data_IF_963544657866
#
_entry.id   IF_963544657866
#
_cell.length_a   1.000
_cell.length_b   1.000
_cell.length_c   1.000
_cell.angle_alpha   90.00
_cell.angle_beta   90.00
_cell.angle_gamma   90.00
#
_symmetry.space_group_name_H-M   'P 1'
#
loop_
_entity.id
_entity.type
_entity.pdbx_description
1 polymer ?
#
# COMPACT_ATOMS: atom_id res chain seq x y z
N UNK A 1 17.87 13.10 -17.10
CA UNK A 1 16.63 12.05 -16.71
C UNK A 1 16.31 13.09 -15.20
N UNK A 2 15.49 13.41 -14.65
CA UNK A 2 14.82 13.44 -13.56
C UNK A 2 14.49 12.14 -12.65
N UNK A 3 15.07 12.86 -11.22
CA UNK A 3 14.37 11.57 -9.96
C UNK A 3 13.70 12.14 -9.31
N UNK A 4 12.52 11.25 -8.90
CA UNK A 4 11.74 11.37 -8.05
C UNK A 4 11.56 10.12 -6.99
N UNK A 5 11.21 11.01 -5.99
CA UNK A 5 10.62 10.21 -4.68
C UNK A 5 9.39 9.79 -4.82
N UNK A 6 8.68 9.06 -4.46
CA UNK A 6 7.68 8.30 -3.87
C UNK A 6 7.58 7.53 -2.62
N UNK A 7 6.08 7.65 -2.46
CA UNK A 7 5.58 6.40 -0.84
C UNK A 7 4.43 5.83 -1.70
N UNK A 8 4.48 4.41 -1.25
CA UNK A 8 3.44 3.87 -1.06
C UNK A 8 2.67 2.97 -0.14
N UNK A 9 1.93 2.54 -0.08
CA UNK A 9 1.52 1.68 0.97
C UNK A 9 0.75 0.46 0.52
N UNK A 10 1.23 -0.83 1.49
CA UNK A 10 0.47 -2.11 1.10
C UNK A 10 -0.48 -1.78 2.17
N UNK A 11 -1.72 -1.97 1.74
CA UNK A 11 -2.59 -1.69 2.83
C UNK A 11 -3.30 -3.07 3.47
N UNK A 12 -3.70 -3.15 4.91
CA UNK A 12 -3.37 -4.24 5.24
C UNK A 12 -4.71 -4.26 6.80
N UNK A 13 -5.43 -4.98 6.55
CA UNK A 13 -6.48 -5.83 7.55
C UNK A 13 -6.39 -7.25 8.32
N UNK A 14 -7.17 -6.99 9.03
CA UNK A 14 -7.36 -8.39 9.65
C UNK A 14 -8.80 -8.99 9.31
N UNK A 15 -8.75 -10.38 8.52
CA UNK A 15 -9.93 -10.57 8.14
C UNK A 15 -10.29 -11.94 9.32
N UNK A 16 -11.30 -12.55 8.96
CA UNK A 16 -11.77 -13.94 9.62
C UNK A 16 -10.81 -14.90 9.94
N UNK A 17 -10.29 -15.12 8.56
CA UNK A 17 -9.40 -16.06 7.90
C UNK A 17 -7.96 -15.99 7.55
N UNK A 18 -7.88 -14.63 8.09
CA UNK A 18 -6.05 -13.96 7.72
C UNK A 18 -5.81 -12.41 7.17
N UNK A 19 -5.12 -12.00 6.83
CA UNK A 19 -4.75 -10.68 6.35
C UNK A 19 -5.39 -10.98 4.91
N UNK A 20 -5.83 -9.49 4.31
CA UNK A 20 -6.53 -9.23 3.58
C UNK A 20 -5.87 -8.14 3.12
N UNK A 21 -5.50 -7.81 1.96
CA UNK A 21 -4.65 -6.58 1.04
C UNK A 21 -5.17 -5.91 -0.04
N UNK A 22 -5.16 -4.46 0.40
CA UNK A 22 -5.73 -3.69 -0.59
C UNK A 22 -5.12 -3.34 -1.80
N UNK A 23 -5.93 -3.58 -2.88
CA UNK A 23 -5.21 -3.21 -3.95
C UNK A 23 -6.67 -1.76 -4.83
N UNK A 24 -5.62 -1.09 -5.68
CA UNK A 24 -6.78 0.05 -6.20
C UNK A 24 -6.66 -0.29 -7.35
N UNK A 25 -7.60 0.39 -8.10
CA UNK A 25 -6.96 -0.02 -10.03
C UNK A 25 -6.53 2.18 -9.74
N UNK A 26 -5.57 1.67 -11.55
CA UNK A 26 -4.62 2.71 -11.85
C UNK A 26 -5.60 3.92 -11.81
N UNK A 27 -5.16 5.21 -12.14
CA UNK A 27 -6.18 6.33 -12.40
C UNK A 27 -6.20 6.33 -14.15
N UNK A 28 -4.62 6.42 -14.76
CA UNK A 28 -5.18 6.41 -16.01
C UNK A 28 -5.19 5.47 -16.87
N UNK A 29 -4.85 3.91 -16.12
CA UNK A 29 -5.81 2.86 -16.78
C UNK A 29 -6.30 2.38 -15.88
N UNK A 30 -7.79 2.46 -15.77
CA UNK A 30 -8.57 1.35 -14.88
C UNK A 30 -8.31 -0.26 -14.85
N UNK A 31 -7.75 -0.63 -15.97
CA UNK A 31 -8.14 -2.29 -15.52
C UNK A 31 -6.83 -2.85 -15.25
N UNK A 32 -6.04 -1.71 -14.78
CA UNK A 32 -4.54 -2.16 -14.02
C UNK A 32 -4.77 -2.50 -12.63
N UNK A 33 -4.63 -2.94 -11.48
CA UNK A 33 -4.51 -3.11 -10.41
C UNK A 33 -3.31 -2.63 -9.75
N UNK A 34 -3.03 -1.72 -8.87
CA UNK A 34 -1.65 -1.21 -7.92
C UNK A 34 -1.54 -1.13 -6.72
N UNK A 35 -1.14 -1.18 -5.90
CA UNK A 35 -0.64 -0.55 -4.78
C UNK A 35 -0.73 1.02 -4.74
N UNK A 36 -1.51 2.03 -3.86
CA UNK A 36 -1.61 3.46 -3.55
C UNK A 36 -0.42 3.53 -3.49
N UNK A 37 -0.04 4.92 -4.47
CA UNK A 37 1.48 5.27 -4.24
C UNK A 37 1.43 7.08 -4.60
N UNK A 38 2.53 7.68 -4.62
CA UNK A 38 2.03 9.16 -5.21
C UNK A 38 3.85 9.59 -5.14
N UNK A 39 4.11 10.99 -5.26
CA UNK A 39 4.88 11.81 -4.68
C UNK A 39 4.83 12.45 -3.25
N UNK A 40 6.09 12.32 -3.05
CA UNK A 40 6.48 12.89 -1.32
C UNK A 40 6.43 14.47 -1.90
N UNK A 41 5.71 14.72 -0.80
CA UNK A 41 5.07 17.03 -0.68
C UNK A 41 6.26 17.04 -0.46
N UNK A 42 6.73 18.27 -0.24
CA UNK A 42 7.76 19.27 0.32
C UNK A 42 7.18 19.16 2.13
N UNK A 43 8.06 19.21 2.80
CA UNK A 43 8.43 18.69 4.00
C UNK A 43 7.51 17.58 4.63
N UNK A 44 7.18 16.53 4.02
CA UNK A 44 6.68 15.87 4.10
C UNK A 44 7.45 14.49 4.46
N UNK A 45 7.28 13.41 5.23
CA UNK A 45 8.11 12.06 5.61
C UNK A 45 7.34 10.93 4.55
N UNK A 46 8.52 10.01 3.73
CA UNK A 46 8.36 9.09 3.22
C UNK A 46 6.98 8.32 4.37
N UNK A 47 6.74 8.36 5.46
CA UNK A 47 5.46 7.74 6.28
C UNK A 47 4.48 8.53 5.66
N UNK A 48 4.53 9.47 5.80
CA UNK A 48 3.06 10.29 6.03
C UNK A 48 2.79 10.61 4.38
N UNK A 49 3.40 10.44 3.66
CA UNK A 49 3.13 10.55 2.16
C UNK A 49 2.02 9.38 1.88
N UNK A 50 3.08 8.02 2.62
CA UNK A 50 2.47 6.57 2.78
C UNK A 50 1.53 7.09 2.95
N UNK A 51 1.13 7.42 3.78
CA UNK A 51 -0.41 7.53 4.37
C UNK A 51 -1.42 8.40 4.27
N UNK A 52 -0.95 9.28 3.25
CA UNK A 52 -1.90 10.21 2.71
C UNK A 52 -2.28 9.47 1.35
N UNK A 53 -1.14 9.13 0.50
CA UNK A 53 -1.54 8.34 -0.62
C UNK A 53 -2.62 7.31 -0.36
N UNK A 54 -2.63 6.64 0.53
CA UNK A 54 -3.37 5.28 0.78
C UNK A 54 -5.49 6.10 1.38
N UNK A 55 -5.00 6.99 2.35
CA UNK A 55 -6.27 8.26 2.15
C UNK A 55 -7.37 8.56 0.53
N UNK A 56 -5.94 9.23 -0.07
CA UNK A 56 -6.42 9.83 -0.94
C UNK A 56 -6.70 8.89 -2.16
N UNK A 57 -6.34 7.91 -2.29
CA UNK A 57 -6.35 6.89 -3.39
C UNK A 57 -7.38 5.52 -3.24
N UNK A 58 -7.28 5.55 -1.82
CA UNK A 58 -8.33 4.08 -1.49
C UNK A 58 -9.31 4.48 -0.13
N UNK A 59 -9.09 5.91 0.17
CA UNK A 59 -10.14 6.11 1.19
C UNK A 59 -9.93 5.54 2.35
N UNK A 60 -9.16 5.13 2.46
CA UNK A 60 -8.62 4.44 4.10
C UNK A 60 -7.60 4.99 4.98
N UNK A 61 -8.11 5.24 6.41
CA UNK A 61 -7.03 5.91 7.23
C UNK A 61 -6.15 4.94 7.89
N UNK A 62 -5.11 4.84 7.68
CA UNK A 62 -4.50 3.88 8.48
C UNK A 62 -3.18 4.63 9.21
N UNK A 63 -2.17 3.69 9.90
CA UNK A 63 -0.83 4.17 10.17
C UNK A 63 0.02 2.68 9.39
N UNK A 64 1.39 3.50 9.49
CA UNK A 64 2.14 2.67 9.16
C UNK A 64 2.61 1.73 10.37
N UNK A 65 2.78 0.60 10.16
CA UNK A 65 3.66 -0.48 10.97
C UNK A 65 4.49 -0.95 10.64
N UNK A 66 5.10 -1.21 9.82
CA UNK A 66 7.03 -1.43 9.57
C UNK A 66 6.98 -1.27 7.65
N UNK A 67 8.29 -1.28 7.56
CA UNK A 67 8.62 -1.26 6.01
C UNK A 67 8.48 -2.54 5.59
N UNK A 68 8.09 -2.20 3.97
CA UNK A 68 7.65 -3.30 3.43
C UNK A 68 8.97 -3.50 2.20
N UNK A 69 9.25 -2.35 1.32
CA UNK A 69 10.63 -2.64 0.32
C UNK A 69 10.69 -1.14 -0.75
N UNK A 70 11.61 -1.34 -1.38
CA UNK A 70 11.81 0.04 -2.62
C UNK A 70 11.84 -0.57 -3.88
N UNK A 71 11.14 0.26 -4.74
CA UNK A 71 11.26 -0.24 -6.15
C UNK A 71 11.83 0.89 -7.23
N UNK A 72 11.99 0.32 -8.28
CA UNK A 72 12.52 1.72 -9.04
C UNK A 72 12.21 1.60 -10.27
N UNK A 73 11.32 2.71 -11.24
CA UNK A 73 10.92 2.06 -12.67
C UNK A 73 11.13 3.41 -13.32
N UNK A 74 11.30 3.60 -14.37
CA UNK A 74 11.14 4.96 -15.48
C UNK A 74 9.96 4.83 -16.23
N UNK A 75 9.82 5.89 -16.30
CA UNK A 75 8.50 6.68 -17.34
C UNK A 75 8.75 7.81 -17.85
N UNK A 76 8.60 7.55 -19.43
CA UNK A 76 9.26 8.63 -20.10
C UNK A 76 10.39 8.76 -19.62
N UNK A 77 10.93 10.21 -19.78
CA UNK A 77 12.63 10.84 -19.14
C UNK A 77 12.99 10.81 -17.81
N UNK A 78 12.24 9.97 -16.92
CA UNK A 78 12.03 10.38 -15.77
C UNK A 78 12.25 8.57 -15.06
N UNK A 79 13.07 8.89 -13.71
CA UNK A 79 13.25 7.17 -12.70
C UNK A 79 12.69 8.07 -11.55
N UNK A 80 11.82 7.23 -10.85
CA UNK A 80 11.00 7.21 -10.20
C UNK A 80 11.47 5.90 -8.99
N UNK A 81 11.67 6.58 -7.66
CA UNK A 81 12.06 5.64 -6.26
C UNK A 81 11.10 5.60 -5.39
N UNK A 82 10.55 4.00 -5.38
CA UNK A 82 9.20 4.29 -4.41
C UNK A 82 9.41 3.57 -2.95
N UNK A 83 9.40 4.30 -1.86
CA UNK A 83 9.46 3.01 -0.48
C UNK A 83 8.02 2.96 -0.31
N UNK A 84 8.03 1.88 -0.16
CA UNK A 84 6.73 1.20 0.24
C UNK A 84 6.88 0.93 1.92
N UNK A 85 5.34 1.04 2.37
CA UNK A 85 5.07 0.52 3.82
C UNK A 85 4.38 -0.01 4.49
N UNK A 86 4.22 -0.84 5.02
CA UNK A 86 2.77 -1.82 4.93
C UNK A 86 2.08 -0.26 6.40
N UNK A 87 0.70 -0.33 5.89
CA UNK A 87 -0.25 0.37 6.42
C UNK A 87 -1.36 0.01 6.91
N UNK A 88 -1.56 0.12 8.19
CA UNK A 88 -2.64 -0.94 8.66
C UNK A 88 -3.87 0.10 9.15
N UNK A 89 -5.20 -0.38 8.65
CA UNK A 89 -6.31 0.36 8.76
C UNK A 89 -6.61 0.28 10.08
N UNK A 90 -6.72 1.95 10.01
CA UNK A 90 -7.72 2.45 10.94
C UNK A 90 -9.00 2.75 11.18
N UNK A 91 -9.73 2.98 10.11
CA UNK A 91 -10.83 3.01 9.82
C UNK A 91 -10.97 3.62 8.20
N UNK A 92 -11.96 4.06 7.82
CA UNK A 92 -12.77 4.19 6.68
C UNK A 92 -12.73 6.06 6.02
N UNK A 93 -12.30 6.57 5.59
CA UNK A 93 -12.27 7.91 4.84
C UNK A 93 -13.26 8.05 4.02
N UNK A 94 -13.53 9.23 3.22
CA UNK A 94 -14.24 9.41 1.80
C UNK A 94 -13.96 9.74 0.96
N UNK A 95 -12.20 9.82 1.01
CA UNK A 95 -11.70 10.21 -0.76
C UNK A 95 -11.40 8.99 -1.23
N UNK A 96 -11.09 8.90 -2.33
CA UNK A 96 -10.81 7.61 -2.97
C UNK A 96 -10.47 7.98 -4.59
N UNK A 97 -10.57 9.07 -5.43
CA UNK A 97 -10.20 9.17 -6.43
C UNK A 97 -11.23 8.68 -7.36
N UNK A 98 -11.92 8.31 -7.18
CA UNK A 98 -13.39 7.38 -8.33
C UNK A 98 -12.66 5.99 -8.53
N UNK A 99 -11.45 5.50 -7.56
CA UNK A 99 -10.95 4.02 -8.01
C UNK A 99 -11.58 3.12 -7.68
N UNK A 100 -11.86 2.08 -7.60
CA UNK A 100 -12.49 0.71 -7.88
C UNK A 100 -11.25 0.19 -6.63
N UNK A 101 -11.64 -0.53 -5.54
CA UNK A 101 -10.90 -1.05 -4.41
C UNK A 101 -10.88 -2.53 -4.32
N UNK A 102 -10.36 -3.48 -4.43
CA UNK A 102 -10.57 -5.14 -3.54
C UNK A 102 -9.69 -5.43 -2.49
N UNK A 103 -10.44 -5.62 -1.82
CA UNK A 103 -9.59 -6.34 -0.92
C UNK A 103 -9.27 -7.90 -0.56
N UNK A 104 -8.19 -7.84 -1.17
CA UNK A 104 -8.19 -10.01 -1.39
C UNK A 104 -6.97 -10.61 0.06
N UNK A 105 -7.15 -11.72 -0.52
CA UNK A 105 -6.07 -12.66 0.54
C UNK A 105 -4.68 -12.48 -0.58
N UNK A 106 -3.30 -12.87 -0.07
CA UNK A 106 -2.40 -13.17 -0.40
C UNK A 106 -2.17 -13.30 -1.79
N UNK A 107 -2.71 -13.99 -2.14
CA UNK A 107 -2.73 -15.27 -3.25
C UNK A 107 -3.45 -14.54 -4.37
N UNK A 108 -5.04 -14.46 -4.13
CA UNK A 108 -5.34 -13.63 -4.70
C UNK A 108 -4.79 -12.31 -5.68
N UNK A 109 -4.50 -11.27 -4.34
CA UNK A 109 -3.48 -10.18 -4.39
C UNK A 109 -2.87 -10.24 -5.79
N UNK A 110 -1.51 -11.61 -5.51
CA UNK A 110 -0.31 -11.95 -6.29
C UNK A 110 -0.92 -11.52 -7.55
N UNK A 111 -2.12 -12.87 -8.13
CA UNK A 111 -2.63 -12.86 -9.03
C UNK A 111 -3.06 -11.79 -9.77
N UNK A 112 -4.05 -10.99 -8.86
CA UNK A 112 -4.74 -9.26 -9.28
C UNK A 112 -3.68 -8.15 -9.74
N UNK A 113 -2.79 -8.04 -9.04
CA UNK A 113 -1.41 -7.46 -9.16
C UNK A 113 -1.05 -7.27 -11.24
N UNK A 114 -0.98 -6.22 -11.56
CA UNK A 114 -0.29 -6.21 -13.12
C UNK A 114 1.13 -5.81 -12.92
N UNK A 115 1.74 -5.67 -12.04
CA UNK A 115 2.79 -5.16 -12.79
C UNK A 115 4.21 -6.64 -11.88
N UNK A 116 4.50 -7.11 -12.29
CA UNK A 116 5.43 -8.49 -11.82
C UNK A 116 6.76 -7.93 -10.38
N UNK A 117 7.13 -6.31 -10.95
CA UNK A 117 7.41 -5.75 -9.82
C UNK A 117 6.90 -5.92 -8.10
N UNK A 118 5.60 -4.90 -8.66
CA UNK A 118 5.09 -4.86 -7.51
C UNK A 118 4.17 -6.45 -6.71
N UNK A 119 4.42 -7.91 -7.58
CA UNK A 119 4.19 -9.13 -7.14
C UNK A 119 5.51 -9.01 -6.48
N UNK A 120 6.81 -9.31 -6.99
CA UNK A 120 8.01 -9.73 -6.44
C UNK A 120 7.53 -8.73 -4.74
N UNK A 121 7.53 -7.41 -4.83
CA UNK A 121 7.43 -6.77 -3.13
C UNK A 121 6.49 -7.29 -2.70
N UNK A 122 5.51 -8.01 -2.83
CA UNK A 122 4.18 -8.17 -2.40
C UNK A 122 5.01 -9.61 -1.42
N UNK A 123 5.80 -10.56 -2.47
CA UNK A 123 6.26 -11.90 -2.08
C UNK A 123 7.46 -11.22 -1.31
N UNK A 124 8.29 -10.79 -1.40
CA UNK A 124 9.52 -10.45 -0.23
C UNK A 124 8.81 -9.55 0.96
N UNK A 125 7.39 -8.99 1.45
CA UNK A 125 6.94 -8.43 2.51
C UNK A 125 5.92 -9.13 2.70
N UNK A 126 5.70 -10.45 2.38
CA UNK A 126 4.59 -11.07 3.25
C UNK A 126 5.05 -11.40 4.21
N UNK A 127 6.06 -12.02 4.65
CA UNK A 127 6.26 -12.93 5.86
C UNK A 127 5.89 -11.65 7.26
N UNK A 128 6.36 -10.25 6.90
CA UNK A 128 6.60 -9.10 7.67
C UNK A 128 5.39 -9.03 7.83
N UNK A 129 4.32 -8.97 6.66
CA UNK A 129 2.65 -8.63 6.56
C UNK A 129 2.22 -9.43 7.77
N UNK A 130 2.01 -10.37 7.00
CA UNK A 130 1.74 -11.76 8.70
C UNK A 130 2.00 -11.07 9.93
N UNK A 131 2.98 -10.86 10.40
CA UNK A 131 3.39 -10.78 11.69
C UNK A 131 2.50 -9.04 11.95
N UNK A 132 2.86 -8.26 11.38
CA UNK A 132 2.05 -7.07 11.53
C UNK A 132 0.73 -6.99 11.82
N UNK A 133 0.11 -7.50 11.37
CA UNK A 133 -1.57 -8.09 11.33
C UNK A 133 -1.69 -8.78 12.27
N UNK A 134 -1.07 -9.81 12.65
CA UNK A 134 -0.67 -10.50 14.01
C UNK A 134 -1.01 -9.68 15.20
N UNK A 135 0.22 -8.85 15.09
CA UNK A 135 0.99 -7.92 16.38
C UNK A 135 -0.84 -6.92 16.12
N UNK A 136 -1.26 -6.78 15.32
CA UNK A 136 -2.49 -5.57 15.73
C UNK A 136 -3.35 -6.32 16.87
N UNK A 137 -3.40 -7.58 16.71
CA UNK A 137 -4.85 -7.72 17.34
C UNK A 137 -4.39 -8.22 19.01
N UNK A 138 -3.16 -8.50 19.00
CA UNK A 138 -2.66 -8.36 20.21
C UNK A 138 -2.50 -7.03 21.02
N UNK A 139 -1.93 -6.09 20.20
CA UNK A 139 -2.52 -5.19 20.62
C UNK A 139 -3.37 -4.50 21.12
N UNK A 140 -4.60 -4.41 20.17
CA UNK A 140 -5.73 -4.22 20.90
C UNK A 140 -6.80 -4.49 22.19
N UNK A 141 -5.67 -6.11 22.22
CA UNK A 141 -6.43 -6.49 23.45
C UNK A 141 -5.78 -5.97 24.84
N UNK A 142 -4.64 -5.87 24.75
CA UNK A 142 -3.97 -4.60 25.62
C UNK A 142 -4.69 -3.66 26.16
N UNK A 143 -5.51 -2.93 25.33
CA UNK A 143 -6.14 -1.16 25.79
C UNK A 143 -7.10 -1.92 26.74
N UNK A 144 -7.85 -3.12 26.81
CA UNK A 144 -9.07 -3.40 27.87
C UNK A 144 -8.23 -2.32 29.45
#
# INVERSE_FOLDING_TARGET
>A
MAKFKQAGAIIVRNGKTGPRILLVTARRNPDNWIFPKGHVESGETLKAAAVREAREEAGIEGKVVGAAGRMSFEFGDNAYRVTYFVVRTTGEGKEREGRRLRWLKYKQALRRLTYEETRDLLRDAWPRIKVFAATRASGSRKKK
#
